data_IF_268025334278
#
_entry.id   IF_268025334278
#
_cell.length_a   1.000
_cell.length_b   1.000
_cell.length_c   1.000
_cell.angle_alpha   90.00
_cell.angle_beta   90.00
_cell.angle_gamma   90.00
#
_symmetry.space_group_name_H-M   'P 1'
#
loop_
_entity.id
_entity.type
_entity.pdbx_description
1 polymer ?
#
# COMPACT_ATOMS: atom_id res chain seq x y z
N UNK A 1 14.53 -0.68 25.86
CA UNK A 1 13.12 -0.59 24.81
C UNK A 1 13.65 -1.46 23.82
N UNK A 2 12.98 -1.96 22.69
CA UNK A 2 13.54 -2.19 21.47
C UNK A 2 12.79 -0.89 20.87
N UNK A 3 13.44 -0.06 19.81
CA UNK A 3 12.79 0.82 18.71
C UNK A 3 11.73 -0.08 18.09
N UNK A 4 10.15 0.61 17.89
CA UNK A 4 9.71 0.56 17.20
C UNK A 4 9.92 0.27 15.44
N UNK A 5 10.96 0.84 15.10
CA UNK A 5 11.46 0.87 13.68
C UNK A 5 12.79 0.37 14.02
N UNK A 6 13.32 -0.21 12.42
CA UNK A 6 14.71 -0.84 12.24
C UNK A 6 15.88 0.37 12.00
N UNK A 7 16.77 0.02 12.51
CA UNK A 7 17.84 1.15 12.13
C UNK A 7 18.82 0.43 11.55
N UNK A 8 18.56 -0.70 11.35
CA UNK A 8 19.78 -1.65 10.18
C UNK A 8 19.73 -1.57 8.92
N UNK A 9 17.82 -1.56 8.37
CA UNK A 9 17.61 -1.76 7.08
C UNK A 9 17.61 -0.89 6.49
N UNK A 10 18.16 -0.20 5.07
CA UNK A 10 17.82 0.19 3.85
C UNK A 10 16.75 0.25 3.27
N UNK A 11 16.29 1.52 3.35
CA UNK A 11 15.03 1.69 2.04
C UNK A 11 15.23 1.40 0.74
N UNK A 12 16.30 0.69 0.13
CA UNK A 12 16.83 0.99 -1.52
C UNK A 12 15.80 -0.25 -1.78
N UNK A 13 15.82 -1.52 -1.11
CA UNK A 13 14.87 -2.64 -1.63
C UNK A 13 13.31 -1.89 -1.80
N UNK A 14 12.93 -1.89 -0.56
CA UNK A 14 11.87 -1.70 -0.18
C UNK A 14 10.90 -0.39 -1.57
N UNK A 15 12.06 0.45 -1.79
CA UNK A 15 11.77 1.92 -3.01
C UNK A 15 11.62 1.10 -4.43
N UNK A 16 12.76 0.19 -4.58
CA UNK A 16 12.45 -0.50 -6.00
C UNK A 16 11.81 -1.35 -6.51
N UNK A 17 11.24 -2.09 -5.46
CA UNK A 17 9.90 -3.04 -5.38
C UNK A 17 8.68 -2.31 -5.46
N UNK A 18 8.28 -1.06 -5.25
CA UNK A 18 7.55 0.06 -4.74
C UNK A 18 7.48 0.47 -6.68
N UNK A 19 8.33 0.94 -7.08
CA UNK A 19 8.64 1.43 -8.15
C UNK A 19 8.60 0.66 -9.43
N UNK A 20 8.88 -1.00 -9.19
CA UNK A 20 8.43 -2.08 -10.51
C UNK A 20 7.03 -2.13 -10.14
N UNK A 21 6.77 -2.10 -8.85
CA UNK A 21 5.06 -2.33 -8.50
C UNK A 21 4.18 -1.37 -9.29
N UNK A 22 4.76 -0.12 -9.05
CA UNK A 22 4.09 0.92 -9.98
C UNK A 22 4.40 0.92 -11.52
N UNK A 23 5.69 0.85 -12.33
CA UNK A 23 5.43 0.70 -13.67
C UNK A 23 4.96 -0.51 -14.32
N UNK A 24 5.15 -1.88 -13.43
CA UNK A 24 5.41 -3.23 -14.12
C UNK A 24 3.94 -3.31 -14.25
N UNK A 25 3.04 -3.46 -12.87
CA UNK A 25 2.06 -3.68 -13.25
C UNK A 25 0.51 -3.39 -14.44
N UNK A 26 0.47 -2.14 -14.60
CA UNK A 26 -0.23 -1.52 -15.62
C UNK A 26 0.40 -2.32 -17.04
N UNK A 27 1.53 -3.40 -17.12
CA UNK A 27 1.73 -3.91 -18.52
C UNK A 27 1.48 -5.47 -17.91
N UNK A 28 1.43 -5.80 -16.92
CA UNK A 28 0.84 -7.21 -16.76
C UNK A 28 -0.03 -7.75 -17.16
N UNK A 29 -1.24 -6.79 -17.23
CA UNK A 29 -2.97 -6.54 -16.95
C UNK A 29 -3.22 -7.03 -18.34
N UNK A 30 -2.14 -6.63 -19.58
CA UNK A 30 -2.69 -6.82 -20.72
C UNK A 30 -2.25 -8.66 -21.25
N UNK A 31 -1.40 -9.34 -19.97
CA UNK A 31 -1.05 -10.42 -20.53
C UNK A 31 -1.25 -11.70 -19.41
N UNK A 32 -2.35 -12.51 -20.01
CA UNK A 32 -3.23 -13.16 -19.07
C UNK A 32 -2.62 -14.65 -18.38
N UNK A 33 -1.26 -14.94 -19.26
CA UNK A 33 -0.02 -15.73 -18.71
C UNK A 33 0.93 -14.89 -17.27
N UNK A 34 0.38 -13.81 -17.34
CA UNK A 34 1.74 -12.69 -16.21
C UNK A 34 0.75 -12.38 -15.22
N UNK A 35 -0.92 -12.66 -15.30
CA UNK A 35 -1.60 -12.23 -13.98
C UNK A 35 -1.17 -12.65 -12.80
N UNK A 36 0.00 -13.78 -12.34
CA UNK A 36 0.46 -14.34 -11.05
C UNK A 36 1.62 -12.88 -10.55
N UNK A 37 1.73 -11.96 -11.77
CA UNK A 37 2.96 -11.35 -10.77
C UNK A 37 2.62 -10.52 -10.27
N UNK A 38 1.47 -9.73 -10.66
CA UNK A 38 0.70 -8.50 -9.96
C UNK A 38 0.84 -9.11 -8.00
N UNK A 39 -0.03 -10.33 -7.77
CA UNK A 39 0.20 -10.47 -6.34
C UNK A 39 1.23 -11.48 -5.85
N UNK A 40 2.33 -11.29 -6.72
CA UNK A 40 3.65 -11.75 -6.01
C UNK A 40 4.85 -10.22 -5.95
N UNK A 41 4.63 -9.29 -6.49
CA UNK A 41 4.95 -8.35 -6.32
C UNK A 41 4.48 -7.11 -5.09
N UNK A 42 3.31 -7.66 -5.35
CA UNK A 42 2.63 -7.01 -4.38
C UNK A 42 2.74 -7.37 -2.81
N UNK A 43 2.71 -9.17 -2.77
CA UNK A 43 3.79 -9.57 -1.63
C UNK A 43 4.92 -9.67 -1.02
N UNK A 44 5.91 -9.20 -2.10
CA UNK A 44 7.04 -9.30 -1.89
C UNK A 44 6.88 -7.35 -1.33
N UNK A 45 6.45 -6.82 -1.43
CA UNK A 45 6.19 -5.41 -1.21
C UNK A 45 6.17 -5.70 0.29
N UNK A 46 4.55 -6.27 0.63
CA UNK A 46 4.12 -6.50 2.14
C UNK A 46 5.54 -7.11 3.15
N UNK A 47 6.51 -8.05 2.51
CA UNK A 47 7.20 -8.43 3.00
C UNK A 47 8.61 -8.00 3.41
N UNK A 48 8.98 -7.10 2.55
CA UNK A 48 9.87 -5.81 2.84
C UNK A 48 9.25 -4.88 3.71
N UNK A 49 8.14 -4.38 3.66
CA UNK A 49 7.46 -3.76 4.62
C UNK A 49 7.53 -4.00 6.25
N UNK A 50 7.52 -5.39 6.48
CA UNK A 50 7.66 -5.90 7.83
C UNK A 50 8.80 -5.90 7.71
N UNK A 51 9.97 -5.84 6.98
CA UNK A 51 11.60 -5.96 7.51
C UNK A 51 12.11 -3.99 7.57
N UNK A 52 11.33 -3.42 7.87
CA UNK A 52 11.22 -2.09 8.41
C UNK A 52 11.07 -1.86 9.66
N UNK A 53 10.00 -3.09 10.42
CA UNK A 53 9.80 -2.96 11.90
C UNK A 53 11.37 -3.43 12.50
N UNK A 54 10.78 -2.93 13.65
CA UNK A 54 12.31 -2.69 14.62
C UNK A 54 11.96 -4.02 15.55
N UNK A 55 11.36 -4.68 15.35
CA UNK A 55 11.21 -5.88 15.98
C UNK A 55 12.17 -7.13 16.35
N UNK A 56 12.14 -7.56 17.14
CA UNK A 56 13.10 -9.38 17.12
C UNK A 56 13.17 -10.05 16.01
N UNK A 57 13.94 -10.75 15.43
CA UNK A 57 13.96 -11.86 14.57
C UNK A 57 12.56 -13.00 14.59
N UNK A 58 12.64 -12.98 15.87
CA UNK A 58 11.40 -13.87 15.97
C UNK A 58 9.56 -13.51 15.74
N UNK A 59 9.56 -12.70 16.06
CA UNK A 59 8.25 -11.56 15.67
C UNK A 59 8.24 -11.19 14.50
N UNK A 60 9.26 -10.61 13.64
CA UNK A 60 9.91 -10.79 11.83
C UNK A 60 9.24 -11.86 11.37
N UNK A 61 9.34 -12.82 11.84
CA UNK A 61 9.59 -14.74 11.09
C UNK A 61 7.96 -14.82 11.25
N UNK A 62 7.60 -14.41 12.52
CA UNK A 62 6.17 -14.66 12.85
C UNK A 62 5.34 -14.05 11.44
N UNK A 63 5.35 -12.56 11.65
CA UNK A 63 4.95 -11.80 10.76
C UNK A 63 4.95 -12.57 9.17
N UNK A 64 5.86 -12.71 8.93
CA UNK A 64 6.13 -13.21 7.87
C UNK A 64 5.33 -14.70 7.53
N UNK A 65 5.35 -15.17 8.51
CA UNK A 65 4.76 -16.29 8.20
C UNK A 65 3.16 -16.29 8.39
N UNK A 66 2.77 -15.15 8.97
CA UNK A 66 1.30 -14.64 8.97
C UNK A 66 0.92 -14.46 7.67
N UNK A 67 1.49 -13.41 6.93
CA UNK A 67 1.66 -12.79 5.74
C UNK A 67 1.56 -13.68 4.27
N UNK A 68 2.24 -14.77 4.84
CA UNK A 68 2.53 -16.03 3.46
C UNK A 68 0.93 -17.04 3.84
N UNK A 69 0.49 -16.98 5.11
CA UNK A 69 -0.23 -17.54 5.59
C UNK A 69 -1.62 -16.85 4.42
N UNK A 70 -1.81 -15.60 5.12
CA UNK A 70 -2.72 -14.63 3.97
C UNK A 70 -2.69 -14.29 2.46
N UNK A 71 -1.27 -14.27 2.23
CA UNK A 71 -1.47 -14.45 0.83
C UNK A 71 -1.56 -16.08 -0.02
N UNK A 72 -1.71 -17.16 0.77
CA UNK A 72 -1.73 -18.24 0.06
C UNK A 72 -3.25 -18.14 -0.17
N UNK A 73 -4.02 -17.79 0.95
CA UNK A 73 -5.51 -18.12 1.38
C UNK A 73 -6.05 -17.27 0.62
N UNK A 74 -5.65 -15.55 -0.18
CA UNK A 74 -6.10 -14.76 -1.56
C UNK A 74 -5.88 -15.52 -2.46
N UNK A 75 -5.05 -16.64 -2.85
CA UNK A 75 -5.14 -17.49 -3.89
C UNK A 75 -5.87 -18.42 -3.81
N UNK A 76 -5.75 -19.47 -3.02
CA UNK A 76 -6.95 -20.20 -2.62
C UNK A 76 -8.24 -19.56 -3.42
N UNK A 77 -8.86 -18.67 -2.35
CA UNK A 77 -10.31 -17.90 -2.95
C UNK A 77 -10.18 -17.67 -4.19
N UNK A 78 -9.30 -17.57 -5.00
CA UNK A 78 -9.53 -16.93 -6.38
C UNK A 78 -9.87 -17.83 -7.28
N UNK A 79 -9.43 -19.06 -6.51
CA UNK A 79 -9.09 -20.40 -7.52
C UNK A 79 -10.59 -21.46 -7.67
N UNK A 80 -10.72 -21.34 -6.44
CA UNK A 80 -12.12 -22.26 -6.51
C UNK A 80 -13.65 -21.73 -6.40
N UNK A 81 -14.12 -20.31 -6.93
CA UNK A 81 -15.00 -20.13 -7.30
C UNK A 81 -16.45 -20.88 -7.16
N UNK A 82 -16.42 -20.72 -5.15
CA UNK A 82 -17.46 -21.10 -4.03
C UNK A 82 -18.03 -19.60 -3.54
N UNK A 83 -19.27 -19.89 -3.91
CA UNK A 83 -19.98 -18.85 -3.60
C UNK A 83 -20.22 -18.21 -2.29
N UNK A 84 -18.97 -18.53 -1.56
CA UNK A 84 -18.88 -17.82 0.11
C UNK A 84 -17.83 -17.47 0.17
N UNK A 85 -17.12 -17.13 -0.49
CA UNK A 85 -15.63 -16.77 -0.36
C UNK A 85 -15.12 -15.20 0.01
N UNK A 86 -15.83 -14.20 -0.06
CA UNK A 86 -15.69 -12.79 -0.02
C UNK A 86 -14.85 -12.94 1.85
N UNK A 87 -15.15 -13.43 3.01
CA UNK A 87 -14.79 -13.13 4.14
C UNK A 87 -13.50 -13.77 4.28
N UNK A 88 -12.48 -14.55 3.53
CA UNK A 88 -11.13 -14.57 3.58
C UNK A 88 -10.39 -14.41 2.96
N UNK A 89 -11.06 -12.89 1.81
CA UNK A 89 -10.06 -12.12 1.07
C UNK A 89 -10.11 -11.16 1.71
N UNK A 90 -11.46 -10.37 2.38
CA UNK A 90 -11.33 -9.25 3.31
C UNK A 90 -10.79 -9.51 4.69
N UNK A 91 -10.64 -11.00 5.28
CA UNK A 91 -9.63 -10.69 6.61
C UNK A 91 -7.95 -10.64 5.66
N UNK A 92 -7.85 -11.25 4.74
CA UNK A 92 -6.25 -11.03 4.30
C UNK A 92 -6.10 -9.88 3.57
N UNK A 93 -7.16 -8.85 3.51
CA UNK A 93 -6.78 -7.69 2.91
C UNK A 93 -6.72 -6.48 4.49
N UNK A 94 -7.43 -6.92 5.17
CA UNK A 94 -7.38 -6.15 6.44
C UNK A 94 -6.17 -6.44 6.69
N UNK A 95 -5.21 -8.11 7.21
CA UNK A 95 -4.39 -8.09 7.72
C UNK A 95 -2.99 -7.40 6.69
N UNK A 96 -3.07 -7.46 5.40
CA UNK A 96 -2.05 -6.65 4.37
C UNK A 96 -1.92 -5.36 4.94
N UNK A 97 -3.24 -4.35 5.32
CA UNK A 97 -3.52 -3.30 5.45
C UNK A 97 -2.89 -2.58 7.25
N UNK A 98 -3.11 -3.78 7.88
CA UNK A 98 -2.29 -3.36 9.44
C UNK A 98 -0.94 -3.44 9.15
N UNK A 99 -0.27 -4.51 8.27
CA UNK A 99 1.01 -4.54 7.87
C UNK A 99 1.47 -3.20 7.44
N UNK A 100 1.04 -2.66 6.67
CA UNK A 100 1.20 -1.50 5.98
C UNK A 100 1.41 -0.26 6.43
N UNK A 101 0.08 -0.25 7.35
CA UNK A 101 0.12 0.71 8.51
C UNK A 101 1.26 0.68 9.58
N UNK A 102 1.87 -0.74 10.24
CA UNK A 102 2.65 -1.12 11.01
C UNK A 102 3.99 -0.19 10.08
N UNK A 103 3.97 -0.69 9.18
CA UNK A 103 5.58 -0.38 8.27
C UNK A 103 5.50 1.31 7.89
N UNK A 104 4.38 2.11 7.56
CA UNK A 104 4.03 3.22 7.25
C UNK A 104 4.57 4.10 8.55
N UNK A 105 3.66 3.55 9.96
CA UNK A 105 4.36 4.34 11.37
C UNK A 105 5.70 4.38 11.63
N UNK A 106 6.48 2.73 11.45
CA UNK A 106 7.54 2.70 11.72
C UNK A 106 8.74 3.64 10.55
N UNK A 107 8.62 3.46 9.25
CA UNK A 107 9.22 3.99 8.35
C UNK A 107 9.10 6.13 9.08
N UNK A 108 8.01 6.73 9.16
CA UNK A 108 7.72 7.44 9.60
C UNK A 108 8.69 8.29 11.02
N UNK A 109 8.59 7.17 11.89
CA UNK A 109 9.23 7.39 13.36
C UNK A 109 10.40 7.55 13.07
N UNK A 110 11.23 6.41 11.75
CA UNK A 110 12.34 6.51 12.16
C UNK A 110 12.48 7.82 11.08
N UNK A 111 12.59 8.48 10.17
CA UNK A 111 12.27 9.59 9.55
C UNK A 111 12.67 10.58 10.37
N UNK A 112 11.52 10.72 11.40
CA UNK A 112 11.24 11.88 12.14
C UNK A 112 12.66 12.06 13.31
N UNK A 113 12.60 11.00 13.89
CA UNK A 113 14.24 10.87 14.60
C UNK A 113 15.63 10.89 14.01
N UNK A 114 15.62 11.20 12.60
CA UNK A 114 16.68 11.33 11.64
C UNK A 114 17.44 12.73 12.04
N UNK A 115 18.71 13.16 11.85
CA UNK A 115 18.94 14.33 12.23
C UNK A 115 19.59 15.39 11.10
N UNK A 116 19.80 14.33 10.26
CA UNK A 116 20.67 14.68 8.70
C UNK A 116 19.64 13.90 7.84
N UNK A 117 20.01 14.98 6.53
CA UNK A 117 19.17 14.28 5.83
C UNK A 117 19.94 13.72 4.45
N UNK A 118 19.58 12.13 4.29
CA UNK A 118 20.83 11.42 3.37
C UNK A 118 19.54 10.98 2.14
N UNK A 119 20.25 10.44 1.44
CA UNK A 119 19.43 9.61 0.80
C UNK A 119 18.45 8.72 1.17
N UNK A 120 19.05 7.54 1.95
CA UNK A 120 17.97 6.62 2.48
C UNK A 120 16.48 7.58 3.43
N UNK A 121 16.88 8.58 3.87
CA UNK A 121 15.81 9.41 4.13
C UNK A 121 14.51 10.11 3.07
N UNK A 122 15.27 10.03 2.02
CA UNK A 122 14.99 10.64 1.34
C UNK A 122 14.24 9.15 0.61
N UNK A 123 14.28 8.10 0.01
CA UNK A 123 13.45 6.79 -0.34
C UNK A 123 12.68 6.01 0.88
N UNK A 124 12.95 6.45 1.91
CA UNK A 124 11.59 6.55 2.63
C UNK A 124 10.83 7.40 2.68
N UNK A 125 10.76 8.38 2.25
CA UNK A 125 9.86 9.34 2.42
C UNK A 125 8.61 8.89 1.23
N UNK A 126 9.43 8.68 -0.07
CA UNK A 126 8.75 8.22 -1.45
C UNK A 126 7.85 6.95 -1.31
N UNK A 127 8.72 6.07 -0.30
CA UNK A 127 8.58 4.91 0.40
C UNK A 127 6.64 4.77 0.98
N UNK A 128 6.93 5.71 1.94
CA UNK A 128 5.67 6.27 2.57
C UNK A 128 4.50 6.90 1.64
N UNK A 129 4.56 7.64 0.91
CA UNK A 129 4.05 8.33 0.26
C UNK A 129 3.48 7.16 -1.47
N UNK A 130 4.31 6.02 -1.60
CA UNK A 130 3.62 5.34 -2.69
C UNK A 130 3.15 3.83 -1.43
N UNK A 131 3.56 3.97 -0.34
CA UNK A 131 2.54 2.93 0.49
C UNK A 131 0.86 3.41 0.95
N UNK A 132 0.97 4.65 0.96
CA UNK A 132 -0.09 5.28 1.36
C UNK A 132 -0.94 4.47 0.35
N UNK A 133 -0.43 5.18 -0.51
CA UNK A 133 -1.27 4.70 -2.02
C UNK A 133 -2.25 3.37 -2.03
N UNK A 134 -1.12 2.74 -2.08
CA UNK A 134 -1.33 1.11 -1.65
C UNK A 134 -2.33 0.82 -0.71
N UNK A 135 -2.30 1.74 0.25
CA UNK A 135 -3.23 1.12 1.46
C UNK A 135 -4.52 1.71 1.24
N UNK A 136 -4.76 2.47 0.85
CA UNK A 136 -6.26 3.42 0.02
C UNK A 136 -6.57 2.58 -0.68
N UNK A 137 -5.94 1.95 -1.76
CA UNK A 137 -6.67 1.03 -2.32
C UNK A 137 -6.79 -0.52 -2.27
N UNK A 138 -6.22 -0.74 -0.82
CA UNK A 138 -6.37 -1.98 0.33
C UNK A 138 -8.21 -1.73 0.69
N UNK A 139 -8.14 -0.28 0.72
CA UNK A 139 -9.39 -0.10 1.73
C UNK A 139 -10.70 0.15 1.02
N UNK A 140 -10.09 0.53 -0.45
CA UNK A 140 -11.43 0.76 -1.54
C UNK A 140 -11.59 -1.17 -1.60
N UNK A 141 -10.65 -1.70 -1.88
CA UNK A 141 -11.00 -3.32 -2.16
C UNK A 141 -11.53 -3.87 -0.96
N UNK A 142 -11.43 -3.64 0.35
CA UNK A 142 -12.16 -4.18 1.39
C UNK A 142 -13.62 -3.88 1.07
N UNK A 143 -14.14 -2.24 0.86
CA UNK A 143 -15.81 -1.87 0.63
C UNK A 143 -16.12 -2.22 -0.34
N UNK A 144 -15.55 -2.48 -1.63
CA UNK A 144 -16.09 -3.16 -3.00
C UNK A 144 -16.36 -4.76 -2.45
N UNK A 145 -15.38 -5.40 -2.20
CA UNK A 145 -15.98 -6.78 -1.48
C UNK A 145 -16.87 -6.80 -0.14
N UNK A 146 -17.39 -5.92 0.22
CA UNK A 146 -18.57 -5.79 1.25
C UNK A 146 -19.64 -5.66 0.35
N UNK A 147 -19.63 -4.40 -0.29
CA UNK A 147 -21.08 -3.86 -1.01
C UNK A 147 -20.32 -3.31 -2.54
N UNK A 148 -20.59 -4.38 -3.59
CA UNK A 148 -19.99 -4.53 -4.90
C UNK A 148 -20.41 -3.12 -5.80
N UNK A 149 -21.70 -2.58 -5.18
CA UNK A 149 -22.10 -1.49 -5.47
C UNK A 149 -21.40 0.06 -5.46
N UNK A 150 -20.54 -0.38 -4.09
CA UNK A 150 -19.76 1.32 -3.93
C UNK A 150 -18.74 2.00 -4.55
N UNK A 151 -18.67 1.71 -5.84
CA UNK A 151 -17.82 2.30 -6.63
C UNK A 151 -18.41 1.91 -8.01
N UNK A 152 -18.29 2.91 -8.92
CA UNK A 152 -18.49 2.66 -10.48
C UNK A 152 -17.15 2.24 -11.15
N UNK A 153 -16.64 0.76 -11.82
CA UNK A 153 -15.84 0.74 -11.98
C UNK A 153 -15.44 -0.12 -13.39
N UNK A 154 -16.43 0.47 -14.16
CA UNK A 154 -17.04 -0.01 -15.40
C UNK A 154 -16.19 0.33 -16.79
N UNK A 155 -15.17 1.34 -16.83
CA UNK A 155 -15.08 2.12 -17.93
C UNK A 155 -13.61 1.44 -18.48
N UNK A 156 -13.16 0.83 -17.72
CA UNK A 156 -12.09 0.01 -18.30
C UNK A 156 -11.95 -1.85 -18.73
N UNK A 157 -12.08 -1.89 -20.05
CA UNK A 157 -12.34 -3.29 -19.88
C UNK A 157 -11.47 -4.18 -19.80
N UNK A 158 -10.10 -4.29 -20.02
CA UNK A 158 -9.16 -4.81 -19.71
C UNK A 158 -8.42 -4.55 -18.80
N UNK A 159 -8.76 -3.87 -17.52
CA UNK A 159 -8.35 -3.83 -16.33
C UNK A 159 -9.18 -4.86 -15.33
N UNK A 160 -8.14 -5.13 -14.41
CA UNK A 160 -8.44 -6.11 -13.36
C UNK A 160 -9.05 -5.22 -12.03
N UNK A 161 -10.67 -5.51 -11.38
CA UNK A 161 -11.30 -4.80 -10.58
C UNK A 161 -10.22 -3.99 -9.59
N UNK A 162 -9.22 -4.72 -8.95
CA UNK A 162 -7.78 -4.51 -8.18
C UNK A 162 -7.27 -3.72 -8.83
N UNK A 163 -6.99 -3.35 -10.03
CA UNK A 163 -5.77 -2.72 -10.53
C UNK A 163 -6.45 -0.73 -10.48
N UNK A 164 -7.87 -1.28 -11.39
CA UNK A 164 -8.71 -0.36 -11.20
C UNK A 164 -8.85 1.10 -10.07
N UNK A 165 -9.07 0.01 -9.02
CA UNK A 165 -9.02 0.46 -7.30
C UNK A 165 -7.78 1.16 -6.90
N UNK A 166 -6.52 0.85 -7.21
CA UNK A 166 -5.33 1.26 -6.96
C UNK A 166 -4.80 2.66 -7.33
N UNK A 167 -5.66 2.15 -8.92
CA UNK A 167 -5.72 3.76 -9.94
C UNK A 167 -5.99 4.67 -9.59
N UNK A 168 -7.58 4.43 -8.70
CA UNK A 168 -8.20 5.46 -8.07
C UNK A 168 -7.69 6.21 -7.01
N UNK A 169 -7.32 5.18 -5.93
CA UNK A 169 -6.90 6.06 -5.23
C UNK A 169 -5.52 6.19 -5.37
N UNK A 170 -4.44 6.20 -6.34
CA UNK A 170 -3.42 6.97 -6.53
C UNK A 170 -4.13 8.46 -7.24
N UNK A 171 -4.83 8.47 -8.13
CA UNK A 171 -5.48 9.65 -8.85
C UNK A 171 -6.10 10.60 -7.67
N UNK A 172 -6.49 9.58 -6.47
CA UNK A 172 -7.00 10.01 -5.35
C UNK A 172 -6.29 11.33 -4.42
N UNK A 173 -5.19 10.07 -4.37
CA UNK A 173 -4.18 10.84 -3.26
C UNK A 173 -3.34 11.89 -4.21
N UNK A 174 -2.87 12.08 -5.38
CA UNK A 174 -2.42 12.91 -6.15
C UNK A 174 -3.19 14.02 -6.41
N UNK A 175 -4.58 14.21 -6.18
CA UNK A 175 -5.57 15.10 -6.89
C UNK A 175 -5.82 15.39 -8.15
N UNK A 176 -5.82 14.27 -8.99
CA UNK A 176 -5.66 14.55 -10.37
C UNK A 176 -7.00 14.48 -10.42
N UNK A 177 -7.80 12.95 -10.14
CA UNK A 177 -9.10 13.08 -10.23
C UNK A 177 -9.67 12.78 -11.38
N UNK A 178 -9.35 12.22 -12.43
CA UNK A 178 -9.98 11.96 -13.76
C UNK A 178 -11.57 12.18 -13.86
N UNK A 179 -11.97 11.59 -12.94
CA UNK A 179 -13.72 11.25 -12.52
C UNK A 179 -14.05 9.99 -13.68
N UNK A 180 -13.16 9.32 -13.99
CA UNK A 180 -13.59 7.99 -14.60
C UNK A 180 -13.49 6.83 -13.50
N UNK A 181 -13.36 6.79 -12.20
CA UNK A 181 -13.78 6.38 -11.37
C UNK A 181 -14.39 6.83 -10.19
N UNK A 182 -16.24 6.90 -9.53
CA UNK A 182 -15.95 7.43 -8.48
C UNK A 182 -16.94 6.64 -7.49
N UNK A 183 -17.05 7.11 -6.15
CA UNK A 183 -17.28 6.43 -4.89
C UNK A 183 -18.99 6.83 -4.82
N UNK A 184 -19.88 5.23 -5.01
CA UNK A 184 -21.14 5.70 -4.82
C UNK A 184 -21.55 5.46 -3.66
N UNK A 185 -21.57 5.21 -2.42
CA UNK A 185 -21.45 5.29 -1.20
C UNK A 185 -20.93 6.24 -0.32
N UNK A 186 -21.70 6.10 0.87
CA UNK A 186 -21.28 7.89 1.74
C UNK A 186 -20.21 7.76 2.11
N UNK A 187 -19.40 5.84 2.23
CA UNK A 187 -18.38 5.33 3.28
C UNK A 187 -16.76 5.69 2.30
N UNK A 188 -17.21 5.17 0.51
CA UNK A 188 -16.04 5.34 -0.32
C UNK A 188 -16.17 7.23 -0.38
N UNK A 189 -17.34 8.18 -0.52
CA UNK A 189 -16.84 9.31 -0.45
C UNK A 189 -16.27 10.03 0.78
N UNK A 190 -16.68 9.78 2.17
CA UNK A 190 -15.70 9.69 2.85
C UNK A 190 -13.86 9.06 3.06
N UNK A 191 -13.94 7.96 2.58
CA UNK A 191 -12.95 7.79 2.38
C UNK A 191 -11.81 8.31 1.44
N UNK A 192 -12.32 8.37 0.21
CA UNK A 192 -12.02 9.65 -0.77
C UNK A 192 -11.07 10.84 -0.38
N UNK A 193 -12.58 11.25 0.65
CA UNK A 193 -12.02 12.81 0.67
C UNK A 193 -11.18 12.83 2.20
N UNK A 194 -11.18 11.95 2.40
CA UNK A 194 -9.46 11.87 3.79
C UNK A 194 -8.37 11.52 2.83
N UNK A 195 -8.69 10.60 1.99
CA UNK A 195 -7.32 10.11 1.50
C UNK A 195 -6.98 11.29 0.16
N UNK A 196 -7.74 12.45 -0.16
CA UNK A 196 -7.38 13.54 -0.34
C UNK A 196 -6.49 14.56 0.22
N UNK A 197 -7.37 14.71 1.25
CA UNK A 197 -6.86 15.47 2.26
C UNK A 197 -5.18 14.69 2.48
N UNK A 198 -4.81 14.00 2.57
CA UNK A 198 -3.75 13.12 3.28
C UNK A 198 -2.50 13.37 2.22
N UNK A 199 -3.31 12.97 0.76
CA UNK A 199 -2.16 13.32 -0.45
C UNK A 199 -1.71 14.48 -0.31
N UNK A 200 -2.32 15.81 0.04
CA UNK A 200 -2.05 17.39 0.17
C UNK A 200 -0.88 17.37 1.41
N UNK A 201 -1.70 17.21 2.21
CA UNK A 201 -0.85 17.03 3.40
C UNK A 201 0.59 16.74 3.79
N UNK A 202 0.01 15.34 3.53
CA UNK A 202 1.60 14.39 3.53
C UNK A 202 2.98 15.33 2.78
N UNK A 203 3.15 15.46 1.50
CA UNK A 203 4.17 16.11 1.49
C UNK A 203 4.39 17.67 1.23
N UNK A 204 3.36 18.05 2.27
CA UNK A 204 3.66 19.87 2.49
C UNK A 204 4.07 19.43 3.88
N UNK A 205 3.86 18.60 5.18
CA UNK A 205 4.42 18.17 6.06
C UNK A 205 6.05 17.89 6.10
N UNK A 206 6.12 17.00 5.20
CA UNK A 206 7.34 16.25 4.97
C UNK A 206 8.37 16.94 4.29
N UNK A 207 8.24 17.97 3.45
CA UNK A 207 8.93 18.67 2.72
C UNK A 207 9.21 19.96 3.49
N UNK A 208 8.55 20.41 4.56
CA UNK A 208 9.15 21.19 5.65
C UNK A 208 9.67 20.13 6.61
N UNK A 209 9.69 19.33 6.50
CA UNK A 209 10.57 18.56 8.01
C UNK A 209 11.94 18.51 6.93
N UNK A 210 11.90 18.57 5.95
CA UNK A 210 12.99 18.24 5.38
C UNK A 210 14.20 19.38 5.27
N UNK A 211 13.16 20.39 4.73
CA UNK A 211 13.96 21.67 4.51
C UNK A 211 14.21 22.31 5.98
N UNK A 212 13.87 22.57 7.45
CA UNK A 212 13.84 21.89 8.65
C UNK A 212 14.77 21.64 9.08
N UNK A 213 15.34 20.74 8.46
CA UNK A 213 16.40 19.50 8.80
C UNK A 213 17.78 20.40 7.96
N UNK A 214 17.87 20.70 6.96
CA UNK A 214 18.47 21.13 5.91
C UNK A 214 19.07 22.50 6.33
N UNK A 215 18.64 23.23 7.18
CA UNK A 215 18.80 24.70 8.04
C UNK A 215 19.39 24.89 9.28
N UNK A 216 19.29 23.26 9.86
CA UNK A 216 19.95 23.59 11.26
C UNK A 216 21.20 22.44 10.97
N UNK A 217 21.94 22.85 9.71
CA UNK A 217 23.57 22.61 9.58
C UNK A 217 24.04 23.25 9.18
#
# INVERSE_FOLDING_TARGET
MSQFYSTKTTYNRLFYNLLIFMVVTPFLQYFDRFNIWFPIIFFSTIILAINTLGFSKKFIYIFRGIAIFAYLSSIISHLQMLNHIDTIEIFSDVLSALFMILSIVAIALRILSETEINGDVIKGAICIYLMIGILWGIFYKILVNINANSFELSIFIDASPQYQLFYFSFTTLTTLGYGDISPLNSVGMMLSNIEALLGQLFPAIFISKLVSLSLNK
#
